data_IF_514227035485
#
_entry.id   IF_514227035485
#
_cell.length_a   1.000
_cell.length_b   1.000
_cell.length_c   1.000
_cell.angle_alpha   90.00
_cell.angle_beta   90.00
_cell.angle_gamma   90.00
#
_symmetry.space_group_name_H-M   'P 1'
#
loop_
_entity.id
_entity.type
_entity.pdbx_description
1 polymer ?
#
# COMPACT_ATOMS: atom_id res chain seq x y z
N UNK A 1 46.47 11.72 9.17
CA UNK A 1 44.88 10.80 8.51
C UNK A 1 44.85 9.54 9.36
N UNK A 2 43.71 10.07 10.50
CA UNK A 2 43.86 8.64 11.27
C UNK A 2 43.09 7.53 10.25
N UNK A 3 43.72 6.16 10.27
CA UNK A 3 43.21 5.32 9.63
C UNK A 3 41.61 5.02 10.09
N UNK A 4 40.31 5.26 9.29
CA UNK A 4 39.07 4.57 9.99
C UNK A 4 39.35 2.93 10.17
N UNK A 5 38.64 2.69 11.41
CA UNK A 5 38.66 1.16 11.64
C UNK A 5 37.82 0.20 10.81
N UNK A 6 38.11 -0.86 10.00
CA UNK A 6 37.08 -1.61 9.56
C UNK A 6 35.76 -1.80 9.97
N UNK A 7 35.31 -1.64 11.02
CA UNK A 7 33.88 -1.49 11.40
C UNK A 7 33.33 -0.36 11.10
N UNK A 8 33.82 0.92 11.16
CA UNK A 8 33.58 2.51 10.37
C UNK A 8 33.16 2.05 9.46
N UNK A 9 34.30 1.62 8.26
CA UNK A 9 33.88 1.63 7.07
C UNK A 9 32.94 0.81 6.67
N UNK A 10 32.60 -0.12 7.36
CA UNK A 10 31.28 -0.84 7.19
C UNK A 10 30.20 -0.44 7.56
N UNK A 11 30.20 0.76 8.68
CA UNK A 11 28.72 1.10 8.78
C UNK A 11 28.08 2.47 7.80
N UNK A 12 29.51 2.99 7.35
CA UNK A 12 29.77 4.07 6.46
C UNK A 12 29.14 3.62 4.83
N UNK A 13 29.33 2.29 4.61
CA UNK A 13 29.16 1.74 3.51
C UNK A 13 27.40 1.51 2.98
N UNK A 14 26.95 1.25 4.58
CA UNK A 14 25.45 0.85 4.79
C UNK A 14 25.03 1.90 4.75
N UNK A 15 25.47 2.97 5.35
CA UNK A 15 24.96 4.12 4.83
C UNK A 15 24.23 4.87 3.90
N UNK A 16 25.34 4.38 2.96
CA UNK A 16 25.30 5.32 1.76
C UNK A 16 24.44 4.34 0.70
N UNK A 17 24.65 3.24 1.32
CA UNK A 17 23.26 1.96 0.49
C UNK A 17 22.04 2.42 0.19
N UNK A 18 21.59 2.91 1.73
CA UNK A 18 20.25 3.00 2.36
C UNK A 18 20.11 4.23 1.41
N UNK A 19 21.08 5.40 1.79
CA UNK A 19 20.55 6.97 1.51
C UNK A 19 20.23 6.63 -0.85
N UNK A 20 21.28 5.52 -1.16
CA UNK A 20 20.62 5.87 -2.77
C UNK A 20 19.67 5.08 -2.92
N UNK A 21 19.49 3.93 -2.15
CA UNK A 21 18.38 2.90 -2.82
C UNK A 21 17.06 4.05 -2.05
N UNK A 22 17.11 4.33 -1.28
CA UNK A 22 15.92 5.52 -0.67
C UNK A 22 15.83 6.92 -1.95
N UNK A 23 16.84 7.34 -2.66
CA UNK A 23 16.61 8.47 -3.58
C UNK A 23 16.34 7.80 -4.63
N UNK A 24 16.50 6.33 -4.36
CA UNK A 24 15.95 5.63 -6.48
C UNK A 24 14.76 5.21 -6.35
N UNK A 25 14.07 4.92 -5.36
CA UNK A 25 12.39 4.69 -5.09
C UNK A 25 12.15 5.53 -4.95
N UNK A 26 12.60 7.09 -4.45
CA UNK A 26 12.05 8.25 -4.57
C UNK A 26 11.64 8.54 -6.17
N UNK A 27 12.78 8.55 -6.71
CA UNK A 27 13.23 8.58 -8.57
C UNK A 27 11.56 7.96 -8.46
N UNK A 28 11.89 7.00 -8.75
CA UNK A 28 10.61 5.81 -9.30
C UNK A 28 9.69 6.42 -9.03
N UNK A 29 9.08 6.93 -7.87
CA UNK A 29 7.70 7.19 -6.89
C UNK A 29 7.19 8.35 -7.62
N UNK A 30 8.34 9.14 -8.64
CA UNK A 30 7.88 10.56 -8.93
C UNK A 30 7.50 10.29 -10.43
N UNK A 31 8.39 9.25 -11.07
CA UNK A 31 8.18 8.86 -12.40
C UNK A 31 7.10 8.35 -12.46
N UNK A 32 6.48 7.42 -11.53
CA UNK A 32 5.10 6.75 -11.45
C UNK A 32 4.30 7.73 -11.32
N UNK A 33 3.95 8.73 -10.37
CA UNK A 33 3.52 9.96 -10.68
C UNK A 33 2.74 10.92 -11.71
N UNK A 34 4.32 11.31 -12.17
CA UNK A 34 4.46 11.58 -13.95
C UNK A 34 3.19 10.77 -15.00
N UNK A 35 3.73 9.82 -14.66
CA UNK A 35 2.58 8.64 -15.75
C UNK A 35 1.44 8.21 -15.41
N UNK A 36 1.04 8.93 -14.28
CA UNK A 36 -0.37 8.04 -13.91
C UNK A 36 -1.12 9.38 -13.62
N UNK A 37 -0.64 10.89 -13.69
CA UNK A 37 -1.51 11.97 -13.70
C UNK A 37 -2.33 12.24 -14.29
N UNK A 38 -2.30 11.83 -15.72
CA UNK A 38 -3.50 12.03 -16.64
C UNK A 38 -4.91 11.27 -16.32
N UNK A 39 -4.52 9.64 -15.75
CA UNK A 39 -5.63 8.80 -15.15
C UNK A 39 -6.19 9.35 -13.97
N UNK A 40 -5.44 9.97 -12.98
CA UNK A 40 -5.55 10.72 -11.90
C UNK A 40 -6.45 11.42 -12.01
N UNK A 41 -6.12 13.08 -12.75
CA UNK A 41 -6.72 13.78 -12.85
C UNK A 41 -8.31 13.45 -13.53
N UNK A 42 -8.19 12.64 -14.55
CA UNK A 42 -9.51 12.05 -15.45
C UNK A 42 -10.53 11.23 -14.07
N UNK A 43 -9.90 10.64 -13.66
CA UNK A 43 -11.01 9.19 -12.69
C UNK A 43 -11.12 9.82 -10.86
N UNK A 44 -10.07 10.75 -10.21
CA UNK A 44 -9.84 10.75 -9.43
C UNK A 44 -10.32 12.35 -8.87
N UNK A 45 -9.72 13.13 -9.58
CA UNK A 45 -10.31 15.08 -8.97
C UNK A 45 -11.72 14.96 -9.52
N UNK A 46 -11.88 14.21 -10.64
CA UNK A 46 -13.65 15.30 -10.91
C UNK A 46 -14.71 14.15 -10.44
N UNK A 47 -14.15 12.87 -9.91
CA UNK A 47 -14.95 11.73 -9.20
C UNK A 47 -15.37 12.55 -8.21
N UNK A 48 -17.04 12.12 -7.18
CA UNK A 48 -17.55 12.62 -5.97
C UNK A 48 -16.50 12.45 -4.99
N UNK A 49 -16.75 13.25 -3.67
CA UNK A 49 -15.89 12.74 -2.26
C UNK A 49 -16.32 11.40 -1.64
N UNK A 50 -15.62 10.22 -1.59
CA UNK A 50 -16.00 9.21 -1.06
C UNK A 50 -14.86 9.02 -0.48
N UNK A 51 -15.50 7.66 0.36
CA UNK A 51 -13.90 7.09 1.09
C UNK A 51 -12.77 6.44 0.55
N UNK A 52 -12.72 5.70 -0.71
CA UNK A 52 -12.07 5.10 -1.66
C UNK A 52 -11.37 6.77 -2.05
N UNK A 53 -11.66 7.98 -2.65
CA UNK A 53 -10.86 8.66 -3.19
C UNK A 53 -10.15 9.31 -2.02
N UNK A 54 -10.51 9.55 -0.92
CA UNK A 54 -9.75 10.08 0.35
C UNK A 54 -8.79 8.72 0.67
N UNK A 55 -8.41 7.43 0.95
CA UNK A 55 -7.95 6.66 0.95
C UNK A 55 -6.59 6.32 -0.28
N UNK A 56 -7.06 6.44 -1.42
CA UNK A 56 -6.35 6.82 -2.89
C UNK A 56 -5.48 8.22 -2.73
N UNK A 57 -5.92 9.31 -2.06
CA UNK A 57 -4.98 10.56 -1.96
C UNK A 57 -4.10 10.24 -0.62
N UNK A 58 -4.78 10.18 0.50
CA UNK A 58 -3.87 9.50 1.34
C UNK A 58 -2.37 8.37 1.08
N UNK A 59 -2.63 7.54 0.14
CA UNK A 59 -2.07 6.60 0.22
C UNK A 59 -1.04 6.71 -1.25
N UNK A 60 -1.21 8.03 -1.94
CA UNK A 60 -0.74 8.30 -2.82
C UNK A 60 0.38 9.20 -2.58
N UNK A 61 -0.27 11.17 -1.59
CA UNK A 61 0.31 11.75 -1.47
C UNK A 61 1.43 11.52 -0.25
N UNK A 62 0.58 11.08 0.76
CA UNK A 62 1.66 11.19 2.49
C UNK A 62 2.67 10.36 2.10
N UNK A 63 2.95 9.42 1.28
CA UNK A 63 4.15 8.53 0.82
C UNK A 63 5.36 9.20 0.23
N UNK A 64 5.22 10.60 -0.46
CA UNK A 64 5.63 11.36 -0.66
C UNK A 64 6.36 12.03 0.15
N UNK A 65 5.63 12.69 1.01
CA UNK A 65 6.48 13.70 1.71
C UNK A 65 7.02 12.82 2.80
N UNK A 66 6.94 11.39 3.24
CA UNK A 66 7.18 10.88 4.06
C UNK A 66 8.62 10.45 3.40
N UNK A 67 8.61 10.33 2.24
CA UNK A 67 10.09 9.42 1.17
C UNK A 67 11.11 11.12 1.02
N UNK A 68 10.46 11.83 1.07
CA UNK A 68 11.39 13.17 0.77
C UNK A 68 12.45 13.82 2.52
N UNK A 69 11.49 13.55 3.33
CA UNK A 69 11.97 13.69 4.51
C UNK A 69 13.01 12.59 4.81
N UNK A 70 12.88 11.09 4.55
CA UNK A 70 13.88 10.61 4.53
C UNK A 70 14.67 10.30 3.79
N UNK A 71 14.75 10.78 2.55
CA UNK A 71 15.59 11.28 1.78
C UNK A 71 16.86 12.18 2.33
N UNK A 72 16.16 13.13 2.74
CA UNK A 72 16.60 14.18 3.22
C UNK A 72 17.66 13.75 4.68
N UNK A 73 17.11 12.72 5.51
CA UNK A 73 17.77 12.52 6.88
C UNK A 73 18.84 11.42 6.69
N UNK A 74 18.51 10.58 5.58
CA UNK A 74 19.92 9.37 5.42
C UNK A 74 20.92 10.34 4.37
N UNK A 75 20.29 11.65 3.59
CA UNK A 75 21.96 12.43 2.78
C UNK A 75 22.69 12.80 4.04
N UNK A 76 21.83 13.67 4.81
CA UNK A 76 22.37 14.40 5.77
C UNK A 76 23.02 14.02 6.84
N UNK A 77 22.39 12.68 7.49
CA UNK A 77 22.73 11.44 8.50
C UNK A 77 22.42 12.07 9.90
N UNK A 78 21.13 13.34 9.95
CA UNK A 78 20.76 14.08 10.82
C UNK A 78 19.20 13.45 10.93
N UNK A 79 19.10 12.68 11.81
CA UNK A 79 18.02 12.16 12.05
C UNK A 79 16.16 12.89 13.35
N UNK A 80 16.69 13.79 12.77
CA UNK A 80 15.47 14.48 13.56
C UNK A 80 13.71 14.50 13.23
N UNK A 81 13.46 13.75 12.52
CA UNK A 81 12.34 13.06 12.19
C UNK A 81 12.19 11.78 11.70
N UNK A 82 12.99 10.87 12.36
CA UNK A 82 12.66 9.86 12.38
C UNK A 82 11.66 8.78 12.87
N UNK A 83 11.00 9.41 14.00
CA UNK A 83 9.63 8.67 14.73
C UNK A 83 8.50 9.12 14.06
N UNK A 84 9.10 10.38 13.37
CA UNK A 84 7.62 10.77 12.57
C UNK A 84 7.63 10.23 11.39
N UNK A 85 8.48 9.70 10.21
CA UNK A 85 8.80 8.83 8.90
C UNK A 85 8.47 7.26 9.37
N UNK A 86 8.81 6.41 10.61
CA UNK A 86 8.39 5.61 10.84
C UNK A 86 7.22 5.44 11.17
N UNK A 87 6.59 6.35 12.09
CA UNK A 87 5.05 6.35 12.15
C UNK A 87 4.04 6.37 10.97
N UNK A 88 4.60 7.10 10.24
CA UNK A 88 4.04 7.21 8.75
C UNK A 88 4.21 6.12 8.00
N UNK A 89 5.15 5.79 7.65
CA UNK A 89 5.28 4.55 6.87
C UNK A 89 4.24 3.47 7.01
N UNK A 90 4.14 3.49 8.77
CA UNK A 90 3.00 2.44 9.26
C UNK A 90 2.05 2.48 9.35
N UNK A 91 1.56 3.67 9.24
CA UNK A 91 -0.12 4.24 8.66
C UNK A 91 -0.07 4.15 7.06
N UNK A 92 0.81 4.27 6.35
CA UNK A 92 0.89 4.41 4.78
C UNK A 92 0.20 2.90 4.40
N UNK A 93 1.08 1.65 4.87
CA UNK A 93 0.58 0.33 4.97
C UNK A 93 -0.46 0.16 5.72
N UNK A 94 -0.91 0.19 6.97
CA UNK A 94 -2.14 -0.40 6.96
C UNK A 94 -2.84 0.76 6.42
N UNK A 95 -3.22 1.52 6.14
CA UNK A 95 -4.48 2.25 5.13
C UNK A 95 -4.35 1.33 3.89
N UNK A 96 -3.15 1.02 3.10
CA UNK A 96 -3.24 0.18 1.65
C UNK A 96 -3.81 -0.65 2.11
N UNK A 97 -3.38 -1.62 3.38
CA UNK A 97 -4.29 -2.88 3.66
C UNK A 97 -5.47 -2.79 3.42
N UNK A 98 -6.46 -2.03 4.37
CA UNK A 98 -7.37 -1.25 4.31
C UNK A 98 -8.21 -0.77 2.34
N UNK A 99 -7.55 -0.41 1.75
CA UNK A 99 -7.87 -0.53 0.50
C UNK A 99 -8.11 -1.51 0.37
N UNK A 100 -7.12 -2.92 0.20
CA UNK A 100 -6.82 -4.18 -0.33
C UNK A 100 -8.26 -5.27 0.43
N UNK A 101 -8.79 -4.48 1.69
CA UNK A 101 -9.95 -5.23 2.19
C UNK A 101 -10.79 -4.82 2.01
N UNK A 102 -11.69 -3.48 1.96
CA UNK A 102 -12.57 -2.86 1.17
C UNK A 102 -12.91 -3.51 -0.20
N UNK A 103 -11.99 -3.89 -0.67
CA UNK A 103 -12.21 -4.28 -2.38
C UNK A 103 -12.32 -5.98 -2.20
N UNK A 104 -11.63 -6.75 -0.99
CA UNK A 104 -11.88 -7.90 -1.39
C UNK A 104 -13.64 -8.26 -0.60
N UNK A 105 -13.99 -7.00 0.17
CA UNK A 105 -15.39 -7.15 1.19
C UNK A 105 -16.46 -6.95 -0.02
N UNK A 106 -15.94 -6.04 -1.41
CA UNK A 106 -16.97 -5.63 -2.40
C UNK A 106 -17.03 -7.28 -3.30
N UNK A 107 -15.83 -7.99 -3.38
CA UNK A 107 -16.17 -9.53 -4.21
C UNK A 107 -16.89 -10.49 -3.46
N UNK A 108 -16.63 -10.20 -2.39
CA UNK A 108 -17.42 -11.57 -1.01
C UNK A 108 -18.99 -11.04 -0.92
N UNK A 109 -19.80 -10.79 -2.30
CA UNK A 109 -21.08 -10.22 -2.49
C UNK A 109 -21.50 -9.34 -1.23
N UNK A 110 -21.13 -8.53 -0.18
CA UNK A 110 -20.66 -7.44 1.08
C UNK A 110 -21.35 -8.90 2.13
N UNK A 111 -20.87 -9.91 2.30
CA UNK A 111 -21.11 -10.94 3.35
C UNK A 111 -20.61 -9.83 4.24
N UNK A 112 -21.61 -10.14 5.36
CA UNK A 112 -21.11 -9.31 6.91
C UNK A 112 -20.26 -10.44 7.96
N UNK A 113 -19.89 -11.58 7.77
CA UNK A 113 -18.80 -12.53 8.27
C UNK A 113 -17.95 -12.40 7.64
N UNK A 114 -17.45 -12.31 6.41
CA UNK A 114 -16.07 -12.37 5.89
C UNK A 114 -15.86 -10.86 6.29
N UNK A 115 -16.37 -9.76 5.98
CA UNK A 115 -15.98 -8.24 6.09
C UNK A 115 -15.63 -8.74 8.35
N UNK A 116 -16.49 -8.93 8.96
CA UNK A 116 -16.34 -9.44 10.34
C UNK A 116 -15.03 -9.82 10.92
N UNK A 117 -14.44 -11.43 9.71
CA UNK A 117 -13.49 -12.02 10.03
C UNK A 117 -12.30 -11.27 9.45
N UNK A 118 -12.15 -10.89 8.30
CA UNK A 118 -11.05 -9.77 7.48
C UNK A 118 -10.63 -9.00 8.79
N UNK A 119 -11.86 -7.81 9.44
CA UNK A 119 -11.41 -6.98 9.69
C UNK A 119 -11.28 -6.88 10.76
N UNK A 120 -11.43 -8.42 11.73
CA UNK A 120 -10.70 -8.48 13.05
C UNK A 120 -9.36 -9.03 12.90
N UNK A 121 -9.00 -9.72 11.98
CA UNK A 121 -7.96 -9.85 11.46
C UNK A 121 -6.98 -8.47 11.39
N UNK A 122 -7.24 -8.20 10.67
CA UNK A 122 -6.60 -6.53 10.21
C UNK A 122 -6.32 -5.46 11.44
N UNK A 123 -7.30 -5.46 12.12
CA UNK A 123 -7.22 -4.65 13.35
C UNK A 123 -5.91 -5.22 14.23
N UNK A 124 -6.21 -7.29 14.55
CA UNK A 124 -5.33 -7.73 15.31
C UNK A 124 -3.57 -7.32 14.78
N UNK A 125 -3.49 -7.46 13.29
CA UNK A 125 -2.34 -7.22 12.97
C UNK A 125 -2.06 -5.92 13.16
N UNK A 126 -2.42 -5.06 12.62
CA UNK A 126 -2.73 -3.46 12.84
C UNK A 126 -1.91 -3.39 14.23
N UNK A 127 -2.56 -3.78 15.18
CA UNK A 127 -2.37 -3.65 16.58
C UNK A 127 -0.51 -4.51 17.10
N UNK A 128 -0.54 -5.48 16.20
CA UNK A 128 0.87 -5.65 16.34
C UNK A 128 2.12 -4.97 15.48
N UNK A 129 1.41 -3.97 14.90
CA UNK A 129 2.51 -3.09 13.94
C UNK A 129 2.67 -2.07 14.97
N UNK A 130 1.53 -1.55 15.23
CA UNK A 130 1.56 -0.14 15.98
C UNK A 130 2.44 -0.68 17.50
N UNK A 131 2.38 -1.75 18.09
CA UNK A 131 3.34 -2.25 19.33
C UNK A 131 4.88 -2.62 18.53
N UNK A 132 5.11 -3.15 17.41
CA UNK A 132 6.05 -2.92 16.37
C UNK A 132 7.33 -1.55 16.78
N UNK A 133 6.03 -0.61 16.24
CA UNK A 133 6.61 1.36 16.29
C UNK A 133 7.00 1.22 17.45
N UNK A 134 6.15 1.88 18.07
CA UNK A 134 6.09 1.66 19.74
C UNK A 134 7.87 1.18 20.37
N UNK A 135 7.71 0.21 20.28
CA UNK A 135 8.93 -0.58 20.24
C UNK A 135 10.20 -0.41 19.95
N UNK A 136 10.13 0.16 18.95
CA UNK A 136 11.11 1.18 18.36
C UNK A 136 11.70 2.04 18.61
N UNK A 137 10.87 2.86 19.02
CA UNK A 137 10.90 3.94 19.55
C UNK A 137 11.40 4.72 20.69
N UNK A 138 11.19 3.29 21.80
CA UNK A 138 11.83 3.10 23.27
C UNK A 138 13.29 3.08 23.16
N UNK A 139 13.85 2.41 22.13
CA UNK A 139 15.26 2.27 22.03
C UNK A 139 15.63 3.71 21.84
N UNK A 140 16.72 3.99 22.79
CA UNK A 140 17.99 5.17 22.90
C UNK A 140 18.76 5.20 22.02
N UNK A 141 18.58 5.73 21.06
CA UNK A 141 19.47 6.02 20.04
C UNK A 141 20.54 6.55 20.58
N UNK A 142 21.92 6.52 20.17
CA UNK A 142 23.42 6.97 20.08
C UNK A 142 23.16 8.73 19.80
N UNK A 143 22.77 9.23 20.51
CA UNK A 143 23.41 11.13 19.50
C UNK A 143 24.45 11.36 19.55
N UNK A 144 25.35 10.27 18.85
CA UNK A 144 26.51 11.26 18.27
C UNK A 144 26.07 11.37 17.04
N UNK A 145 26.38 12.23 16.17
CA UNK A 145 27.19 13.42 15.02
C UNK A 145 27.36 12.36 13.90
N UNK A 146 28.40 10.93 13.62
CA UNK A 146 28.82 10.50 13.47
C UNK A 146 27.90 9.21 13.21
N UNK A 147 26.69 8.71 13.92
CA UNK A 147 25.74 7.83 13.52
C UNK A 147 25.20 8.28 12.98
N UNK A 148 24.91 7.28 11.83
CA UNK A 148 23.72 7.73 10.97
C UNK A 148 22.27 7.25 11.42
N UNK A 149 21.12 7.10 11.18
CA UNK A 149 19.47 7.13 11.58
C UNK A 149 19.78 5.09 11.35
N UNK A 150 20.34 4.50 11.66
CA UNK A 150 20.21 3.46 12.31
C UNK A 150 20.93 2.67 12.76
N UNK A 151 19.86 1.84 13.58
CA UNK A 151 19.91 0.65 14.26
C UNK A 151 20.61 -0.29 14.46
N UNK A 152 21.94 -0.91 14.91
CA UNK A 152 22.78 -1.76 14.66
C UNK A 152 21.91 -3.30 15.15
N UNK A 153 21.38 -3.00 15.82
CA UNK A 153 20.38 -4.09 16.53
C UNK A 153 19.55 -4.57 15.67
N UNK A 154 19.25 -5.70 15.12
CA UNK A 154 18.33 -6.39 14.79
C UNK A 154 17.02 -6.88 16.07
N UNK A 155 15.63 -5.82 16.53
CA UNK A 155 14.74 -6.00 17.43
C UNK A 155 14.05 -7.22 17.34
N UNK A 156 13.32 -7.86 18.12
CA UNK A 156 12.60 -8.96 17.75
C UNK A 156 11.07 -7.77 18.14
N UNK A 157 10.48 -7.30 18.12
CA UNK A 157 9.50 -6.68 18.43
C UNK A 157 9.33 -5.77 16.71
N UNK A 158 10.00 -5.57 16.31
CA UNK A 158 9.79 -4.86 14.79
C UNK A 158 10.01 -5.87 14.08
N UNK A 159 10.71 -7.12 14.08
CA UNK A 159 10.66 -8.29 12.78
C UNK A 159 9.00 -8.78 13.13
N UNK A 160 8.19 -9.08 14.38
CA UNK A 160 7.03 -9.29 14.49
C UNK A 160 6.59 -8.61 13.68
N UNK A 161 6.62 -7.35 13.92
CA UNK A 161 5.78 -6.07 13.43
C UNK A 161 5.51 -6.47 12.09
N UNK A 162 7.11 -6.58 11.10
CA UNK A 162 7.09 -6.54 9.75
C UNK A 162 6.52 -7.92 9.31
N UNK A 163 6.46 -8.81 10.01
CA UNK A 163 5.92 -10.45 9.12
C UNK A 163 4.01 -10.00 9.66
N UNK A 164 4.14 -9.36 10.54
CA UNK A 164 2.28 -9.57 10.89
C UNK A 164 1.72 -8.66 9.56
N UNK A 165 2.35 -7.29 9.28
CA UNK A 165 2.11 -6.61 8.55
C UNK A 165 1.89 -7.24 7.19
N UNK A 166 3.26 -7.51 6.63
CA UNK A 166 3.16 -8.75 5.56
C UNK A 166 2.23 -9.83 5.30
N UNK A 167 2.21 -10.82 6.41
CA UNK A 167 1.16 -11.77 6.66
C UNK A 167 -0.36 -11.21 6.03
N UNK A 168 -0.30 -10.57 6.87
CA UNK A 168 -2.00 -9.80 6.54
C UNK A 168 -2.06 -9.51 4.53
N UNK A 169 -1.50 -8.11 4.68
CA UNK A 169 -1.38 -8.01 2.75
C UNK A 169 -1.15 -9.44 2.19
N UNK A 170 0.08 -10.70 2.47
CA UNK A 170 -0.50 -11.79 1.57
C UNK A 170 -1.97 -12.83 1.96
N UNK A 171 -2.26 -12.69 2.55
CA UNK A 171 -3.48 -13.16 3.31
C UNK A 171 -5.24 -12.75 2.23
N UNK A 172 -4.82 -11.09 2.52
CA UNK A 172 -6.03 -10.56 2.17
C UNK A 172 -5.79 -10.21 0.40
N UNK A 173 -4.53 -10.08 -0.13
CA UNK A 173 -4.03 -10.14 -1.33
C UNK A 173 -4.33 -11.97 -2.45
N UNK A 174 -3.82 -12.99 -1.16
CA UNK A 174 -4.66 -14.24 -2.11
C UNK A 174 -5.66 -14.48 -1.94
N UNK A 175 -6.30 -14.11 -1.04
CA UNK A 175 -7.56 -14.30 -1.04
C UNK A 175 -8.91 -14.00 -1.90
N UNK A 176 -8.45 -12.81 -2.40
CA UNK A 176 -8.89 -11.47 -3.41
C UNK A 176 -8.83 -12.16 -4.87
N UNK A 177 -7.64 -12.49 -5.14
CA UNK A 177 -6.65 -13.62 -6.29
C UNK A 177 -7.72 -14.54 -6.43
N UNK A 178 -8.00 -15.23 -5.10
CA UNK A 178 -8.55 -16.71 -5.49
C UNK A 178 -10.03 -16.49 -5.90
N UNK A 179 -10.18 -16.01 -5.08
CA UNK A 179 -12.26 -15.52 -5.25
C UNK A 179 -12.22 -14.66 -6.84
N UNK A 180 -11.60 -14.25 -7.13
CA UNK A 180 -11.32 -13.58 -8.44
C UNK A 180 -11.20 -14.43 -9.54
N UNK A 181 -10.51 -15.41 -9.50
CA UNK A 181 -9.90 -16.61 -10.24
C UNK A 181 -11.20 -17.37 -10.53
N UNK A 182 -11.77 -17.55 -8.81
CA UNK A 182 -12.99 -18.94 -8.85
C UNK A 182 -14.44 -17.75 -9.35
N UNK A 183 -14.35 -16.67 -9.50
CA UNK A 183 -15.52 -16.25 -10.48
C UNK A 183 -15.36 -15.96 -11.74
N UNK A 184 -14.12 -15.89 -12.15
CA UNK A 184 -13.58 -15.74 -13.53
C UNK A 184 -14.23 -17.10 -13.99
N UNK A 185 -13.51 -18.56 -13.84
CA UNK A 185 -13.83 -19.68 -13.94
C UNK A 185 -15.43 -20.18 -13.90
N UNK A 186 -15.92 -19.35 -13.10
CA UNK A 186 -17.24 -19.88 -13.19
C UNK A 186 -18.49 -19.17 -13.67
N UNK A 187 -17.71 -17.87 -14.58
CA UNK A 187 -18.52 -16.37 -15.07
C UNK A 187 -18.15 -16.79 -16.43
N UNK A 188 -19.56 -17.26 -17.09
CA UNK A 188 -19.95 -16.97 -19.10
C UNK A 188 -20.25 -15.29 -19.20
N UNK A 189 -19.66 -14.50 -18.46
CA UNK A 189 -19.87 -13.08 -18.50
C UNK A 189 -19.00 -12.88 -19.75
N UNK A 190 -20.08 -11.43 -20.56
CA UNK A 190 -19.26 -10.77 -21.73
C UNK A 190 -18.30 -10.43 -21.56
N UNK A 191 -17.74 -9.86 -22.82
CA UNK A 191 -15.89 -9.90 -22.84
C UNK A 191 -15.60 -8.47 -21.81
N UNK A 192 -17.00 -7.89 -21.24
CA UNK A 192 -16.62 -6.58 -20.78
C UNK A 192 -16.00 -6.85 -19.09
N UNK A 193 -17.39 -7.85 -18.66
CA UNK A 193 -16.54 -7.90 -16.99
C UNK A 193 -15.37 -8.96 -16.45
N UNK A 194 -14.82 -9.73 -18.26
CA UNK A 194 -13.91 -10.06 -17.93
C UNK A 194 -12.60 -9.44 -17.93
N UNK A 195 -12.30 -8.05 -19.03
CA UNK A 195 -11.45 -7.57 -18.80
C UNK A 195 -11.01 -7.04 -17.48
N UNK A 196 -12.32 -6.56 -17.18
CA UNK A 196 -12.14 -5.86 -15.75
C UNK A 196 -11.48 -6.34 -14.40
N UNK A 197 -11.60 -7.36 -14.71
CA UNK A 197 -11.06 -9.01 -13.46
C UNK A 197 -10.24 -9.20 -13.67
N UNK A 198 -9.60 -9.00 -15.32
CA UNK A 198 -8.64 -9.92 -15.91
C UNK A 198 -7.25 -8.70 -15.56
N UNK A 199 -7.44 -7.08 -15.69
CA UNK A 199 -6.36 -6.19 -15.85
C UNK A 199 -6.68 -5.95 -14.20
N UNK A 200 -7.43 -6.19 -12.76
CA UNK A 200 -7.45 -5.88 -11.66
C UNK A 200 -6.57 -7.56 -11.22
N UNK A 201 -6.62 -8.29 -11.40
CA UNK A 201 -5.72 -9.67 -11.36
C UNK A 201 -4.26 -9.62 -11.66
N UNK A 202 -3.86 -8.65 -12.66
CA UNK A 202 -2.69 -8.72 -12.81
C UNK A 202 -2.11 -7.85 -11.56
N UNK A 203 -2.54 -6.93 -11.38
CA UNK A 203 -1.84 -6.03 -10.19
C UNK A 203 -1.45 -6.94 -9.13
N UNK A 204 -2.57 -7.89 -8.58
CA UNK A 204 -2.73 -8.83 -7.81
C UNK A 204 -0.94 -9.98 -7.79
N UNK A 205 -1.05 -10.07 -8.99
CA UNK A 205 -0.07 -11.07 -9.79
C UNK A 205 1.56 -10.57 -9.56
N UNK A 206 1.33 -9.13 -9.63
CA UNK A 206 2.41 -7.82 -8.63
C UNK A 206 2.88 -8.56 -7.91
N UNK A 207 1.79 -7.71 -7.09
CA UNK A 207 1.99 -7.26 -5.74
C UNK A 207 2.39 -8.78 -4.74
N UNK A 208 1.96 -9.49 -4.70
CA UNK A 208 2.57 -10.93 -4.08
C UNK A 208 3.82 -11.37 -4.41
N UNK A 209 4.82 -11.50 -5.84
CA UNK A 209 5.70 -11.35 -6.11
C UNK A 209 6.89 -10.59 -5.60
N UNK A 210 6.03 -9.52 -5.08
CA UNK A 210 6.98 -8.39 -5.05
C UNK A 210 7.05 -8.55 -3.39
N UNK A 211 6.10 -8.68 -2.84
CA UNK A 211 5.93 -8.94 -1.61
C UNK A 211 6.88 -10.03 -0.86
N UNK A 212 7.19 -10.98 -1.62
CA UNK A 212 7.66 -12.26 -1.49
C UNK A 212 9.36 -12.09 -1.66
N UNK A 213 9.67 -11.34 -2.83
CA UNK A 213 10.84 -10.74 -2.84
C UNK A 213 11.20 -9.99 -1.76
N UNK A 214 10.67 -8.98 -1.38
CA UNK A 214 10.80 -7.88 -0.21
C UNK A 214 11.28 -9.09 1.18
N UNK A 215 10.32 -10.11 1.19
CA UNK A 215 10.50 -11.00 2.48
C UNK A 215 12.14 -11.36 2.15
N UNK A 216 12.12 -12.19 1.07
CA UNK A 216 13.43 -13.18 0.75
C UNK A 216 14.96 -12.00 1.10
N UNK A 217 14.58 -10.58 0.55
CA UNK A 217 15.82 -9.97 0.39
C UNK A 217 16.08 -9.47 2.33
N UNK A 218 15.04 -9.39 2.98
CA UNK A 218 14.73 -9.26 4.22
C UNK A 218 15.34 -10.09 5.11
N UNK A 219 15.10 -11.82 4.88
CA UNK A 219 15.70 -12.87 5.59
C UNK A 219 17.38 -13.04 5.20
N UNK A 220 17.52 -12.89 3.77
CA UNK A 220 19.00 -12.74 3.16
C UNK A 220 19.97 -11.94 3.75
N UNK A 221 19.13 -10.85 4.40
CA UNK A 221 19.78 -9.51 4.63
C UNK A 221 20.57 -9.53 5.87
N UNK A 222 21.75 -9.15 6.57
CA UNK A 222 22.51 -9.33 7.49
C UNK A 222 21.25 -8.17 8.45
N UNK A 223 21.69 -8.18 9.76
CA UNK A 223 20.74 -7.56 10.99
C UNK A 223 20.98 -5.93 10.64
N UNK A 224 22.23 -5.32 10.23
CA UNK A 224 22.37 -4.65 9.27
C UNK A 224 21.75 -3.16 8.58
N UNK A 225 21.03 -4.52 7.84
CA UNK A 225 20.37 -4.20 6.29
C UNK A 225 18.94 -4.13 6.10
N UNK A 226 18.25 -3.88 7.54
CA UNK A 226 16.48 -4.68 7.25
C UNK A 226 16.18 -2.98 7.13
N UNK A 227 16.64 -1.98 7.48
CA UNK A 227 16.18 -0.72 6.92
C UNK A 227 15.83 -0.40 5.88
N UNK A 228 16.84 -0.71 5.51
CA UNK A 228 16.65 -0.85 3.80
C UNK A 228 15.47 -0.76 3.01
N UNK A 229 14.49 -2.33 3.35
CA UNK A 229 13.53 -2.23 3.23
C UNK A 229 12.47 -1.40 3.28
N UNK A 230 12.19 -1.11 3.90
CA UNK A 230 11.18 0.07 4.21
C UNK A 230 10.52 1.00 3.55
N UNK A 231 11.76 1.88 2.65
CA UNK A 231 11.64 2.65 1.32
C UNK A 231 11.03 2.17 0.10
N UNK A 232 11.80 0.54 -0.62
CA UNK A 232 11.19 -0.41 -1.12
C UNK A 232 9.41 -0.75 -1.33
N UNK A 233 9.52 -1.25 0.53
CA UNK A 233 8.38 -1.84 0.82
C UNK A 233 6.98 -0.02 0.12
N UNK A 234 7.36 0.37 1.14
CA UNK A 234 6.53 1.85 0.63
C UNK A 234 6.13 2.28 -0.13
N UNK A 235 6.83 2.07 -1.43
CA UNK A 235 7.11 2.76 -2.59
C UNK A 235 6.18 1.59 -3.31
N UNK A 236 6.82 0.83 -3.37
CA UNK A 236 5.80 -0.16 -4.10
C UNK A 236 4.46 -0.37 -3.69
N UNK A 237 4.10 -0.75 -2.59
CA UNK A 237 3.23 -0.89 -2.19
C UNK A 237 2.42 0.08 -2.52
N UNK A 238 2.19 1.33 -2.47
CA UNK A 238 2.25 2.48 -2.55
C UNK A 238 1.48 2.96 -4.07
N UNK A 239 2.30 2.81 -5.14
CA UNK A 239 2.21 2.28 -6.61
C UNK A 239 1.38 1.23 -6.59
N UNK A 240 1.43 0.32 -6.66
CA UNK A 240 0.87 -1.02 -6.70
C UNK A 240 -0.77 -0.80 -6.36
N UNK A 241 -0.68 -0.47 -5.37
CA UNK A 241 -2.31 -0.09 -4.46
C UNK A 241 -3.05 1.14 -5.60
N UNK A 242 -2.42 2.10 -5.84
CA UNK A 242 -2.78 3.43 -6.53
C UNK A 242 -2.87 2.80 -7.78
N UNK A 243 -1.73 1.97 -8.87
CA UNK A 243 -2.57 1.77 -9.98
C UNK A 243 -3.91 0.32 -10.44
N UNK A 244 -4.08 0.16 -8.90
CA UNK A 244 -4.72 -1.25 -8.67
C UNK A 244 -6.23 0.06 -8.95
N UNK A 245 -6.49 1.15 -8.13
CA UNK A 245 -7.05 1.72 -7.56
C UNK A 245 -7.87 2.20 -8.88
N UNK A 246 -7.04 3.11 -9.75
CA UNK A 246 -6.76 3.42 -11.06
C UNK A 246 -7.38 2.57 -11.86
N UNK A 247 -6.87 1.91 -11.99
CA UNK A 247 -7.25 1.02 -13.51
C UNK A 247 -8.82 0.52 -13.00
N UNK A 248 -9.70 0.01 -11.48
CA UNK A 248 -10.82 -0.22 -11.64
C UNK A 248 -11.54 0.86 -11.92
N UNK A 249 -11.54 1.96 -11.72
CA UNK A 249 -12.04 3.28 -11.95
C UNK A 249 -11.72 3.46 -13.38
N UNK A 250 -10.70 3.49 -13.86
CA UNK A 250 -10.93 3.56 -15.39
C UNK A 250 -12.04 2.29 -16.61
N UNK A 251 -11.79 0.85 -15.78
CA UNK A 251 -12.26 0.06 -16.37
C UNK A 251 -14.21 0.34 -16.17
N UNK A 252 -14.32 0.94 -14.84
CA UNK A 252 -15.97 0.85 -14.31
C UNK A 252 -16.36 2.40 -15.78
N UNK A 253 -15.41 3.53 -15.47
CA UNK A 253 -15.92 4.56 -16.51
C UNK A 253 -16.41 3.95 -18.03
N UNK A 254 -14.81 3.53 -18.38
CA UNK A 254 -15.41 2.71 -19.57
C UNK A 254 -16.53 1.61 -20.10
N UNK A 255 -16.79 1.30 -19.06
CA UNK A 255 -17.99 0.49 -19.13
C UNK A 255 -19.86 1.10 -18.97
N UNK A 256 -19.43 2.27 -17.93
CA UNK A 256 -20.39 3.44 -18.40
C UNK A 256 -20.74 3.84 -19.64
N UNK A 257 -19.70 4.20 -20.28
CA UNK A 257 -19.81 4.54 -22.03
C UNK A 257 -20.53 3.70 -22.43
N UNK A 258 -20.20 2.49 -22.53
CA UNK A 258 -20.71 1.31 -22.81
C UNK A 258 -22.38 1.02 -22.69
N UNK A 259 -22.73 0.97 -21.76
CA UNK A 259 -24.06 0.83 -21.22
C UNK A 259 -25.00 2.23 -21.59
N UNK A 260 -24.42 3.05 -21.82
CA UNK A 260 -25.05 4.34 -22.17
C UNK A 260 -25.27 4.34 -24.04
N UNK A 261 -24.90 3.49 -24.64
CA UNK A 261 -24.57 3.04 -25.83
C UNK A 261 -25.40 1.52 -26.35
N UNK A 262 -25.66 1.08 -25.24
CA UNK A 262 -26.14 -0.18 -25.52
C UNK A 262 -27.76 -0.54 -24.62
N UNK A 263 -28.33 0.80 -25.18
CA UNK A 263 -29.90 1.03 -23.99
C UNK A 263 -30.63 0.29 -25.23
N UNK A 264 -30.30 -1.27 -25.27
CA UNK A 264 -31.73 -1.93 -25.85
C UNK A 264 -31.06 -3.24 -25.82
N UNK A 265 -31.96 -3.85 -24.45
CA UNK A 265 -31.66 -5.34 -24.44
C UNK A 265 -30.38 -5.93 -23.59
N UNK A 266 -31.04 -6.44 -22.41
CA UNK A 266 -30.07 -6.98 -21.21
C UNK A 266 -28.69 -6.68 -20.47
N UNK A 267 -29.43 -6.04 -19.30
CA UNK A 267 -29.25 -5.59 -17.96
C UNK A 267 -28.10 -6.42 -17.55
N UNK A 268 -27.19 -6.44 -17.52
CA UNK A 268 -26.22 -7.59 -16.13
C UNK A 268 -25.55 -6.53 -15.18
N UNK A 269 -25.76 -6.65 -13.86
CA UNK A 269 -25.78 -5.90 -12.60
C UNK A 269 -24.28 -4.73 -13.04
N UNK A 270 -24.88 -3.60 -12.39
CA UNK A 270 -23.54 -2.74 -12.02
C UNK A 270 -23.48 -2.95 -9.93
N UNK A 271 -22.67 -3.83 -9.89
CA UNK A 271 -22.83 -4.52 -8.48
C UNK A 271 -21.86 -3.68 -7.56
N UNK A 272 -20.49 -3.71 -7.99
CA UNK A 272 -19.45 -3.56 -7.11
C UNK A 272 -18.77 -2.21 -6.86
N UNK A 273 -19.33 -0.94 -7.03
CA UNK A 273 -19.09 0.23 -6.47
C UNK A 273 -20.10 1.18 -6.09
N UNK A 274 -21.43 1.23 -6.21
CA UNK A 274 -22.23 1.55 -5.62
C UNK A 274 -22.65 1.22 -4.20
N UNK A 275 -22.21 0.45 -3.14
CA UNK A 275 -22.59 -0.26 -2.26
C UNK A 275 -22.21 0.73 -1.17
N UNK A 276 -21.19 1.92 -1.61
CA UNK A 276 -20.97 2.97 -0.46
C UNK A 276 -21.80 4.41 -0.58
N UNK A 277 -22.39 5.03 -1.67
CA UNK A 277 -23.38 5.99 -2.14
C UNK A 277 -24.80 5.86 -1.95
N UNK A 278 -25.40 4.14 -1.24
CA UNK A 278 -26.76 4.09 -1.19
C UNK A 278 -26.73 3.88 0.52
N UNK A 279 -26.26 4.24 1.25
CA UNK A 279 -25.74 4.01 2.83
C UNK A 279 -26.25 5.92 3.26
N UNK A 280 -25.96 6.57 2.59
CA UNK A 280 -25.73 7.59 2.50
C UNK A 280 -27.18 8.85 1.98
N UNK A 281 -27.76 8.23 0.66
CA UNK A 281 -29.13 8.06 -0.02
C UNK A 281 -30.72 7.40 1.03
N UNK A 282 -30.57 7.15 2.01
CA UNK A 282 -31.36 6.63 3.04
C UNK A 282 -31.34 7.60 4.36
N UNK A 283 -31.50 8.78 4.47
CA UNK A 283 -32.68 9.01 5.40
C UNK A 283 -33.39 10.80 5.41
N UNK A 284 -34.22 11.13 5.50
CA UNK A 284 -35.02 11.84 4.39
C UNK A 284 -35.43 13.66 4.77
N UNK A 285 -35.43 14.54 4.32
CA UNK A 285 -36.20 15.35 4.73
C UNK A 285 -37.42 15.76 4.01
N UNK A 286 -38.73 15.29 4.70
CA UNK A 286 -39.76 15.36 4.30
C UNK A 286 -40.21 16.97 3.92
N UNK A 287 -41.23 17.30 3.14
CA UNK A 287 -42.26 17.46 2.91
C UNK A 287 -42.88 19.02 1.93
N UNK A 288 -43.40 19.21 1.13
CA UNK A 288 -44.85 20.35 0.10
C UNK A 288 -43.74 20.86 -0.77
#
# INVERSE_FOLDING_TARGET
>A
MPGLQPPDLEAKREVTIVAYITVSFLALFIYDWFTSLTQEVTHIWHSRWGVIKLLYLWTRYVPFIVMIIAAQENISGVCNHQAFTTVSAGLIIGISDLILLLRTYSIFNKSRKVLAVIFLSWIALSAIGIWGVFSFQSQSFPNDSTSSCFVPQRSQPTLIAFFALLGGESVTSLLTAWKTLEIYRKSHFGQALSTIYHEGLFYYFMILPTEIAIIIVFLSSPPGFQSLMDSPLTVLHSILCCKLVLHVRQAHAKRGSWVEDEDSDDVLPAFVIEGFEAYYAKRPQYYV
#
